data_IF_228527220052
#
_entry.id   IF_228527220052
#
_cell.length_a   1.000
_cell.length_b   1.000
_cell.length_c   1.000
_cell.angle_alpha   90.00
_cell.angle_beta   90.00
_cell.angle_gamma   90.00
#
_symmetry.space_group_name_H-M   'P 1'
#
loop_
_entity.id
_entity.type
_entity.pdbx_description
1 polymer ?
#
# COMPACT_ATOMS: atom_id res chain seq x y z
N UNK A 1 -9.99 -1.46 8.70
CA UNK A 1 -8.48 -1.65 8.57
C UNK A 1 -7.27 -0.53 8.92
N UNK A 2 -6.24 -1.04 8.65
CA UNK A 2 -5.29 0.10 9.29
C UNK A 2 -3.84 -0.68 8.40
N UNK A 3 -3.36 0.58 8.02
CA UNK A 3 -2.35 0.57 7.51
C UNK A 3 -1.17 1.39 8.16
N UNK A 4 0.28 0.56 8.40
CA UNK A 4 1.49 1.15 9.36
C UNK A 4 2.29 1.23 8.23
N UNK A 5 3.40 2.11 8.38
CA UNK A 5 4.41 2.26 7.31
C UNK A 5 6.08 1.63 8.20
N UNK A 6 6.20 1.19 8.04
CA UNK A 6 7.77 0.76 8.61
C UNK A 6 9.06 0.76 8.09
N UNK A 7 9.89 1.29 8.78
CA UNK A 7 11.60 0.99 8.15
C UNK A 7 12.39 0.32 8.81
N UNK A 8 13.35 0.32 8.74
CA UNK A 8 14.48 -0.04 9.45
C UNK A 8 15.67 0.38 8.94
N UNK A 9 16.55 1.08 10.12
CA UNK A 9 17.97 1.56 9.94
C UNK A 9 19.05 0.44 9.72
N UNK A 10 18.47 -0.65 10.01
CA UNK A 10 19.65 -1.88 9.57
C UNK A 10 19.33 -2.49 8.40
N UNK A 11 20.05 -2.33 7.47
CA UNK A 11 19.96 -3.22 5.99
C UNK A 11 19.45 -4.89 6.61
N UNK A 12 20.14 -5.62 7.45
CA UNK A 12 20.16 -6.93 7.49
C UNK A 12 18.42 -7.25 8.54
N UNK A 13 17.64 -6.59 8.91
CA UNK A 13 16.40 -6.68 9.79
C UNK A 13 15.46 -6.15 8.73
N UNK A 14 14.27 -7.19 8.13
CA UNK A 14 13.05 -7.01 7.47
C UNK A 14 12.44 -6.72 8.67
N UNK A 15 12.17 -5.09 8.06
CA UNK A 15 10.99 -4.62 8.78
C UNK A 15 9.04 -4.83 8.79
N UNK A 16 9.03 -5.79 7.98
CA UNK A 16 8.18 -6.42 8.03
C UNK A 16 7.46 -7.78 8.99
N UNK A 17 8.90 -8.43 8.48
CA UNK A 17 8.94 -9.57 9.22
C UNK A 17 9.03 -9.84 11.14
N UNK A 18 9.79 -8.58 11.31
CA UNK A 18 10.05 -7.94 12.39
C UNK A 18 8.69 -7.61 13.40
N UNK A 19 8.26 -6.68 12.26
CA UNK A 19 6.41 -6.41 12.99
C UNK A 19 5.50 -7.79 12.95
N UNK A 20 5.47 -8.38 12.03
CA UNK A 20 4.53 -9.68 11.98
C UNK A 20 4.80 -10.70 13.07
N UNK A 21 6.36 -10.89 13.51
CA UNK A 21 6.41 -11.99 14.16
C UNK A 21 6.30 -13.55 14.09
N UNK A 22 7.04 -14.09 14.65
CA UNK A 22 6.81 -15.64 14.38
C UNK A 22 5.44 -15.82 14.26
N UNK A 23 5.20 -16.81 13.08
CA UNK A 23 4.40 -17.39 12.90
C UNK A 23 2.84 -16.36 12.98
N UNK A 24 3.33 -14.95 12.55
CA UNK A 24 2.17 -13.89 13.13
C UNK A 24 2.13 -13.18 14.34
N UNK A 25 2.58 -13.71 15.41
CA UNK A 25 2.04 -13.68 16.88
C UNK A 25 2.06 -12.14 17.02
N UNK A 26 3.04 -11.40 16.33
CA UNK A 26 2.67 -9.78 17.09
C UNK A 26 1.74 -8.99 16.26
N UNK A 27 1.50 -9.06 15.12
CA UNK A 27 0.68 -8.54 14.53
C UNK A 27 -0.53 -8.92 14.82
N UNK A 28 -1.04 -9.98 15.41
CA UNK A 28 -2.15 -10.69 15.73
C UNK A 28 -2.32 -9.95 17.10
N UNK A 29 -1.43 -10.30 18.06
CA UNK A 29 -1.37 -9.39 19.55
C UNK A 29 -2.49 -8.00 19.14
N UNK A 30 -1.58 -7.01 18.50
CA UNK A 30 -2.00 -5.32 18.20
C UNK A 30 -3.28 -5.91 17.72
N UNK A 31 -4.11 -7.03 15.94
CA UNK A 31 -4.96 -6.84 15.41
C UNK A 31 -5.94 -7.25 17.10
N UNK A 32 -6.09 -8.42 17.77
CA UNK A 32 -6.92 -8.33 18.99
C UNK A 32 -7.09 -7.29 19.76
N UNK A 33 -6.02 -6.53 20.22
CA UNK A 33 -6.13 -4.77 20.58
C UNK A 33 -7.30 -4.13 20.37
N UNK A 34 -7.09 -4.11 18.55
CA UNK A 34 -7.85 -3.10 17.85
C UNK A 34 -9.22 -3.70 17.98
N UNK A 35 -9.49 -4.86 18.16
CA UNK A 35 -10.96 -6.05 18.41
C UNK A 35 -11.34 -6.60 16.89
N UNK A 36 -9.88 -6.76 16.54
CA UNK A 36 -10.23 -7.43 15.30
C UNK A 36 -9.80 -7.21 13.95
N UNK A 37 -9.38 -5.77 14.26
CA UNK A 37 -8.91 -4.56 13.04
C UNK A 37 -8.32 -5.17 12.06
N UNK A 38 -8.24 -5.32 11.08
CA UNK A 38 -6.85 -6.01 10.30
C UNK A 38 -5.80 -5.08 9.88
N UNK A 39 -4.53 -5.48 9.91
CA UNK A 39 -3.24 -4.32 9.92
C UNK A 39 -3.02 -4.46 8.51
N UNK A 40 -2.39 -3.87 7.94
CA UNK A 40 -0.94 -4.06 6.08
C UNK A 40 0.00 -3.47 7.06
N UNK A 41 1.06 -3.77 7.10
CA UNK A 41 2.65 -3.48 7.34
C UNK A 41 3.08 -3.04 5.99
N UNK A 42 3.29 -2.14 5.79
CA UNK A 42 3.15 -1.49 4.53
C UNK A 42 5.37 -0.98 4.70
N UNK A 43 5.94 -1.35 4.25
CA UNK A 43 7.37 -0.84 3.66
C UNK A 43 7.71 0.54 3.13
N UNK A 44 8.17 0.96 4.41
CA UNK A 44 8.55 2.75 4.09
C UNK A 44 9.95 2.80 3.12
N UNK A 45 9.30 4.04 2.14
CA UNK A 45 10.33 3.91 1.51
C UNK A 45 10.53 5.32 1.30
N UNK A 46 11.69 6.46 0.75
CA UNK A 46 11.64 7.77 0.59
C UNK A 46 12.02 7.99 -0.57
N UNK A 47 11.45 6.94 -1.66
CA UNK A 47 11.19 6.76 -3.15
C UNK A 47 9.40 7.29 -3.07
N UNK A 48 9.34 8.17 -3.64
CA UNK A 48 7.52 7.78 -3.84
C UNK A 48 6.72 7.49 -4.11
N UNK A 49 7.48 6.97 -5.93
CA UNK A 49 6.87 5.56 -6.57
C UNK A 49 6.04 4.34 -5.63
N UNK A 50 7.90 4.07 -4.91
CA UNK A 50 7.81 2.96 -4.04
C UNK A 50 7.03 2.60 -3.06
N UNK A 51 7.19 4.21 -2.13
CA UNK A 51 6.11 3.99 -1.10
C UNK A 51 4.81 3.44 -1.65
N UNK A 52 4.33 4.27 -2.67
CA UNK A 52 3.12 4.40 -2.85
C UNK A 52 2.22 3.04 -3.84
N UNK A 53 3.34 2.54 -4.18
CA UNK A 53 3.12 1.03 -4.90
C UNK A 53 2.88 -0.11 -3.10
N UNK A 54 3.91 -0.04 -2.53
CA UNK A 54 3.70 -0.63 -1.30
C UNK A 54 2.67 -0.49 -0.56
N UNK A 55 2.52 0.98 -0.22
CA UNK A 55 1.19 1.11 0.15
C UNK A 55 0.18 0.78 -0.01
N UNK A 56 -0.76 -0.02 -1.34
CA UNK A 56 -1.31 -0.58 -1.52
C UNK A 56 -1.40 -2.10 -1.52
N UNK A 57 -0.47 -2.76 -1.07
CA UNK A 57 -0.74 -4.06 -0.17
C UNK A 57 -2.06 -4.30 -0.18
N UNK A 58 -2.78 -5.31 -0.06
CA UNK A 58 -2.65 -6.35 -0.73
C UNK A 58 -2.13 -6.33 -2.42
N UNK A 59 -2.73 -5.47 -2.97
CA UNK A 59 -2.48 -5.49 -4.37
C UNK A 59 -1.25 -5.39 -5.17
N UNK A 60 -1.00 -6.30 -6.39
CA UNK A 60 0.25 -5.80 -6.92
C UNK A 60 -0.07 -4.94 -8.03
N UNK A 61 0.77 -4.20 -8.26
CA UNK A 61 1.35 -2.95 -8.59
C UNK A 61 2.08 -3.03 -10.23
N UNK A 62 1.79 -2.52 -11.37
CA UNK A 62 2.21 -2.65 -12.37
C UNK A 62 3.24 -1.27 -12.48
N UNK A 63 3.03 -0.05 -12.52
CA UNK A 63 3.26 1.05 -12.60
C UNK A 63 2.42 1.58 -11.68
N UNK A 64 3.97 3.32 -11.91
CA UNK A 64 3.07 4.29 -10.17
C UNK A 64 3.98 5.36 -11.80
N UNK A 65 2.65 6.06 -11.78
CA UNK A 65 3.64 7.65 -12.48
C UNK A 65 3.18 8.67 -11.58
N UNK A 66 4.02 9.40 -11.20
CA UNK A 66 4.26 10.47 -10.12
C UNK A 66 4.08 11.62 -10.99
N UNK A 67 3.19 12.62 -10.05
CA UNK A 67 3.54 14.53 -10.82
C UNK A 67 4.00 15.02 -9.36
N UNK A 68 5.04 15.68 -8.90
CA UNK A 68 5.73 15.72 -7.39
C UNK A 68 5.25 17.25 -7.26
N UNK A 69 4.56 17.81 -8.47
CA UNK A 69 4.67 19.36 -7.91
C UNK A 69 2.93 19.24 -7.78
N UNK A 70 2.29 18.67 -7.94
CA UNK A 70 0.83 17.90 -7.44
C UNK A 70 0.45 17.59 -6.83
N UNK A 71 2.01 16.23 -6.40
CA UNK A 71 1.62 15.59 -5.04
C UNK A 71 0.42 14.32 -5.43
N UNK A 72 0.73 13.80 -6.70
CA UNK A 72 -0.62 13.10 -7.18
C UNK A 72 0.58 11.71 -8.09
N UNK A 73 -0.78 10.53 -8.00
CA UNK A 73 -0.27 9.67 -8.75
C UNK A 73 -1.13 8.47 -9.56
N UNK A 74 -0.48 8.60 -11.00
CA UNK A 74 -1.18 6.98 -11.40
C UNK A 74 -0.86 6.09 -11.05
N UNK A 75 -1.72 4.82 -10.84
CA UNK A 75 -0.95 3.89 -10.21
C UNK A 75 -1.83 3.31 -11.27
N UNK A 76 -0.86 2.18 -12.36
CA UNK A 76 -1.69 1.22 -12.53
C UNK A 76 -1.46 -0.07 -12.34
N UNK A 77 -2.60 -1.24 -12.31
CA UNK A 77 -2.78 -2.37 -11.71
C UNK A 77 -3.10 -3.21 -12.59
N UNK A 78 -2.39 -4.83 -12.80
CA UNK A 78 -3.38 -5.79 -13.58
C UNK A 78 -4.73 -5.78 -13.55
N UNK A 79 -5.60 -5.74 -14.71
CA UNK A 79 -7.12 -5.79 -14.14
C UNK A 79 -7.81 -6.86 -13.76
N UNK A 80 -7.10 -7.55 -12.84
CA UNK A 80 -7.92 -8.49 -12.22
C UNK A 80 -7.50 -7.96 -10.60
N UNK A 81 -7.02 -7.14 -10.59
CA UNK A 81 -6.57 -6.45 -9.45
C UNK A 81 -6.93 -5.36 -8.61
N UNK A 82 -7.79 -4.88 -9.56
CA UNK A 82 -8.27 -3.37 -9.63
C UNK A 82 -9.21 -3.19 -8.41
N UNK A 83 -10.27 -4.14 -7.94
CA UNK A 83 -11.26 -4.26 -7.56
C UNK A 83 -10.61 -4.38 -5.87
N UNK A 84 -9.13 -5.29 -5.35
CA UNK A 84 -8.49 -5.11 -4.52
C UNK A 84 -7.79 -3.96 -4.39
N UNK A 85 -6.81 -3.83 -5.21
CA UNK A 85 -6.04 -1.97 -5.27
C UNK A 85 -7.33 -0.76 -4.03
N UNK A 86 -8.42 -0.83 -5.29
CA UNK A 86 -9.30 -0.05 -4.99
C UNK A 86 -10.20 -0.23 -3.48
N UNK A 87 -10.29 -1.41 -3.00
CA UNK A 87 -10.50 -2.15 -1.88
C UNK A 87 -12.46 -1.35 -1.56
N UNK A 88 -12.79 -2.30 -0.74
CA UNK A 88 -14.45 -2.15 -0.44
C UNK A 88 -14.80 -0.68 -0.12
N UNK A 89 -15.43 0.09 -1.07
CA UNK A 89 -16.04 1.28 -0.97
C UNK A 89 -14.77 2.47 -0.94
N UNK A 90 -13.27 2.12 -1.81
CA UNK A 90 -12.50 2.29 -1.16
C UNK A 90 -11.65 2.93 -0.66
N UNK A 91 -11.32 1.48 0.25
CA UNK A 91 -11.00 1.53 1.47
C UNK A 91 -9.41 1.34 1.50
N UNK A 92 -8.82 0.63 0.66
CA UNK A 92 -7.85 0.52 0.46
C UNK A 92 -7.08 1.54 -0.01
N UNK A 93 -7.64 2.30 -1.34
CA UNK A 93 -6.96 3.56 -1.65
C UNK A 93 -7.16 4.40 -0.82
N UNK A 94 -7.97 4.91 -0.35
CA UNK A 94 -8.15 5.97 0.92
C UNK A 94 -7.17 5.64 1.65
N UNK A 95 -6.61 4.50 2.24
CA UNK A 95 -5.73 4.49 3.39
C UNK A 95 -4.57 4.51 2.83
N UNK A 96 -4.27 4.17 1.64
CA UNK A 96 -2.79 4.29 0.96
C UNK A 96 -2.71 6.19 0.66
N UNK A 97 -3.72 6.94 0.49
CA UNK A 97 -3.42 8.26 0.16
C UNK A 97 -2.94 8.68 1.57
N UNK A 98 -3.72 8.65 2.48
CA UNK A 98 -3.21 9.01 3.93
C UNK A 98 -1.98 8.87 4.49
N UNK A 99 -1.55 7.54 4.09
CA UNK A 99 -0.44 7.17 4.44
C UNK A 99 1.10 8.05 4.10
N UNK A 100 0.52 7.58 2.59
CA UNK A 100 1.68 8.16 1.90
C UNK A 100 1.92 9.99 1.40
N UNK A 101 0.49 10.42 2.15
CA UNK A 101 0.16 11.90 1.66
C UNK A 101 0.49 12.14 0.25
N UNK A 102 0.15 11.15 -0.97
CA UNK A 102 -0.62 11.64 -1.80
C UNK A 102 -1.58 11.43 -2.72
N UNK A 103 -1.87 11.76 -3.48
CA UNK A 103 -3.40 11.75 -4.06
C UNK A 103 -3.25 10.42 -5.32
N UNK A 104 -4.09 9.00 -5.30
CA UNK A 104 -3.81 8.29 -5.80
C UNK A 104 -5.14 8.01 -6.57
N UNK A 105 -4.87 7.96 -8.19
CA UNK A 105 -5.69 7.25 -8.94
C UNK A 105 -5.13 6.05 -9.48
N UNK A 106 -6.05 5.42 -9.62
CA UNK A 106 -5.92 3.74 -9.72
C UNK A 106 -6.58 3.33 -10.74
N UNK A 107 -6.03 2.94 -11.69
CA UNK A 107 -6.58 2.27 -13.08
C UNK A 107 -5.74 1.10 -13.04
N UNK A 108 -6.86 -0.12 -14.22
CA UNK A 108 -6.29 -0.92 -14.40
C UNK A 108 -5.53 -1.47 -15.70
N UNK A 109 -4.63 -2.06 -16.44
CA UNK A 109 -3.83 -2.08 -17.59
C UNK A 109 -4.94 -1.61 -18.57
N UNK A 110 -6.08 -2.32 -18.80
CA UNK A 110 -7.10 -1.91 -19.96
C UNK A 110 -7.09 -0.09 -20.06
N UNK A 111 -7.71 0.39 -18.79
CA UNK A 111 -7.67 1.38 -18.82
C UNK A 111 -7.14 2.14 -19.12
N UNK A 112 -5.80 2.06 -18.26
CA UNK A 112 -4.48 2.64 -18.95
C UNK A 112 -4.20 3.13 -20.59
N UNK A 113 -4.51 1.60 -21.00
CA UNK A 113 -3.91 1.46 -22.19
C UNK A 113 -5.27 2.27 -23.65
N UNK A 114 -6.30 2.36 -22.81
CA UNK A 114 -7.56 3.03 -23.51
C UNK A 114 -7.18 4.82 -23.86
N UNK A 115 -6.36 5.36 -22.76
CA UNK A 115 -6.43 6.61 -22.44
C UNK A 115 -5.34 6.94 -22.81
N UNK A 116 -4.74 6.13 -23.71
CA UNK A 116 -2.63 6.97 -23.89
C UNK A 116 -3.19 6.86 -25.49
#
# INVERSE_FOLDING_TARGET
RTKIAVYSKDENVDPVGACVGFKGGRVKAIVDELNGEKIDIVIWSKNPDDFIANSLSPSKVLNVNIDEKERSAVVVVPDYQLSLAIGKEGQNARLAAKLTNWKIDIKSESQYEEND
#
